data_IF_128133630360
#
_entry.id   IF_128133630360
#
_cell.length_a   1.000
_cell.length_b   1.000
_cell.length_c   1.000
_cell.angle_alpha   90.00
_cell.angle_beta   90.00
_cell.angle_gamma   90.00
#
_symmetry.space_group_name_H-M   'P 1'
#
loop_
_entity.id
_entity.type
_entity.pdbx_description
1 polymer ?
#
# COMPACT_ATOMS: atom_id res chain seq x y z
N UNK A 1 -0.55 11.81 23.99
CA UNK A 1 -0.80 10.81 23.11
C UNK A 1 -2.01 9.95 23.22
N UNK A 2 -3.05 10.72 22.39
CA UNK A 2 -4.55 10.19 22.33
C UNK A 2 -4.60 8.73 21.38
N UNK A 3 -5.17 7.61 21.86
CA UNK A 3 -5.20 6.38 21.24
C UNK A 3 -6.20 6.89 19.84
N UNK A 4 -5.25 6.25 18.97
CA UNK A 4 -5.47 6.02 17.88
C UNK A 4 -6.64 5.42 17.37
N UNK A 5 -7.23 4.42 18.15
CA UNK A 5 -8.91 4.19 18.20
C UNK A 5 -10.03 4.51 19.12
N UNK A 6 -10.58 5.17 19.29
CA UNK A 6 -12.01 5.14 19.98
C UNK A 6 -12.77 3.87 20.06
N UNK A 7 -12.42 2.67 20.55
CA UNK A 7 -13.50 1.93 20.93
C UNK A 7 -14.33 2.10 21.82
N UNK A 8 -15.78 1.90 22.09
CA UNK A 8 -17.08 2.23 22.34
C UNK A 8 -18.03 1.07 22.16
N UNK A 9 -17.82 0.27 23.34
CA UNK A 9 -18.95 -0.82 23.51
C UNK A 9 -20.19 0.09 23.79
N UNK A 10 -21.47 -0.93 23.26
CA UNK A 10 -22.86 -0.50 23.79
C UNK A 10 -23.17 -1.11 25.42
N UNK A 11 -24.42 -0.71 25.41
CA UNK A 11 -24.66 -0.75 26.92
C UNK A 11 -25.02 -2.18 27.22
N UNK A 12 -24.91 -3.04 26.13
CA UNK A 12 -24.83 -4.74 26.38
C UNK A 12 -23.28 -4.97 26.30
N UNK A 13 -22.25 -4.42 26.26
CA UNK A 13 -21.11 -4.89 25.86
C UNK A 13 -20.79 -5.74 24.82
N UNK A 14 -21.63 -5.62 24.09
CA UNK A 14 -21.43 -6.51 22.63
C UNK A 14 -20.90 -5.98 21.23
N UNK A 15 -21.30 -4.64 20.79
CA UNK A 15 -20.89 -4.18 19.66
C UNK A 15 -19.57 -3.10 19.95
N UNK A 16 -18.58 -3.08 19.76
CA UNK A 16 -17.75 -2.13 19.60
C UNK A 16 -17.71 -1.46 18.43
N UNK A 17 -18.32 -0.02 18.76
CA UNK A 17 -17.71 0.78 17.63
C UNK A 17 -16.40 1.70 17.32
N UNK A 18 -15.71 1.14 16.76
CA UNK A 18 -14.49 1.74 16.51
C UNK A 18 -14.76 3.39 15.21
N UNK A 19 -14.58 4.97 16.14
CA UNK A 19 -14.29 5.72 15.53
C UNK A 19 -12.91 5.81 15.61
N UNK A 20 -12.92 6.09 13.85
CA UNK A 20 -11.37 5.95 13.07
C UNK A 20 -11.39 7.91 12.56
N UNK A 21 -10.06 9.16 12.82
CA UNK A 21 -9.91 9.58 11.89
C UNK A 21 -9.66 9.22 10.59
N UNK A 22 -9.62 9.72 9.12
CA UNK A 22 -9.18 9.37 7.88
C UNK A 22 -8.16 9.23 8.07
N UNK A 23 -7.15 10.05 8.65
CA UNK A 23 -5.49 9.48 8.62
C UNK A 23 -5.38 8.19 9.11
N UNK A 24 -5.93 8.03 10.56
CA UNK A 24 -5.74 6.55 10.98
C UNK A 24 -6.57 5.68 10.60
N UNK A 25 -7.48 5.66 9.36
CA UNK A 25 -8.31 4.61 8.61
C UNK A 25 -7.75 4.55 7.33
N UNK A 26 -7.04 5.62 6.87
CA UNK A 26 -5.78 5.50 5.09
C UNK A 26 -4.73 4.41 5.92
N UNK A 27 -4.02 5.08 7.22
CA UNK A 27 -2.96 4.19 7.35
C UNK A 27 -3.15 2.75 8.08
N UNK A 28 -4.39 2.34 8.21
CA UNK A 28 -4.83 0.67 8.41
C UNK A 28 -5.44 0.22 6.69
N UNK A 29 -5.64 0.66 6.06
CA UNK A 29 -6.13 0.67 4.50
C UNK A 29 -4.05 0.08 4.33
N UNK A 30 -3.27 1.37 4.70
CA UNK A 30 -2.28 0.64 3.73
C UNK A 30 -1.25 -0.72 4.27
N UNK A 31 -1.61 -0.80 6.14
CA UNK A 31 -0.96 -1.78 6.60
C UNK A 31 -1.60 -3.21 6.31
N UNK A 32 -3.09 -3.16 5.81
CA UNK A 32 -3.65 -4.23 5.44
C UNK A 32 -3.58 -4.76 3.96
N UNK A 33 -3.32 -3.90 3.49
CA UNK A 33 -2.61 -4.16 1.60
C UNK A 33 -1.16 -4.53 2.30
N UNK A 34 -0.61 -4.86 2.99
CA UNK A 34 1.42 -5.38 3.39
C UNK A 34 0.69 -6.47 3.72
N UNK A 35 -0.26 -6.77 4.72
CA UNK A 35 -0.41 -7.94 5.71
C UNK A 35 -1.10 -9.01 5.36
N UNK A 36 -2.45 -8.64 4.12
CA UNK A 36 -3.55 -9.47 4.03
C UNK A 36 -3.41 -9.64 2.61
N UNK A 37 -2.99 -10.75 2.19
CA UNK A 37 -3.51 -10.88 0.63
C UNK A 37 -4.40 -10.91 0.04
N UNK A 38 -5.77 -11.04 0.89
CA UNK A 38 -6.97 -11.03 0.28
C UNK A 38 -7.78 -9.65 0.17
N UNK A 39 -6.80 -8.70 0.61
CA UNK A 39 -7.07 -7.20 -0.15
C UNK A 39 -6.66 -7.26 -1.91
N UNK A 40 -5.91 -7.85 -2.20
CA UNK A 40 -5.72 -7.46 -3.54
C UNK A 40 -6.34 -8.79 -4.12
N UNK A 41 -6.77 -8.18 -5.12
CA UNK A 41 -7.12 -8.95 -6.90
C UNK A 41 -7.21 -10.33 -6.58
N UNK A 42 -7.76 -11.03 -7.51
CA UNK A 42 -7.27 -12.51 -7.90
C UNK A 42 -6.56 -13.06 -8.86
N UNK A 43 -5.20 -13.31 -8.64
CA UNK A 43 -3.89 -13.85 -9.48
C UNK A 43 -2.95 -12.91 -9.00
N UNK A 44 -3.58 -11.77 -8.18
CA UNK A 44 -2.35 -10.37 -7.54
C UNK A 44 -2.18 -10.82 -6.27
N UNK A 45 -2.15 -11.73 -5.70
CA UNK A 45 -1.78 -11.66 -4.31
C UNK A 45 -0.37 -11.51 -3.32
N UNK A 46 0.32 -12.54 -4.49
CA UNK A 46 1.39 -12.01 -4.33
C UNK A 46 1.95 -11.00 -3.82
N UNK A 47 1.34 -9.61 -4.34
CA UNK A 47 2.15 -8.04 -4.35
C UNK A 47 1.37 -7.47 -2.44
N UNK A 48 1.23 -8.10 -1.92
CA UNK A 48 1.09 -8.47 -0.63
C UNK A 48 2.21 -8.45 0.07
N UNK A 49 3.71 -9.78 -0.11
CA UNK A 49 4.39 -9.96 0.10
C UNK A 49 5.58 -8.76 -0.76
N UNK A 50 5.41 -8.80 -2.10
CA UNK A 50 6.33 -7.70 -2.69
C UNK A 50 6.53 -6.62 -2.05
N UNK A 51 5.09 -5.98 -1.74
CA UNK A 51 5.17 -4.88 -0.91
C UNK A 51 5.49 -4.37 0.55
N UNK A 52 5.45 -5.74 1.29
CA UNK A 52 5.90 -6.07 2.37
C UNK A 52 7.49 -5.94 2.37
N UNK A 53 7.96 -6.46 1.53
CA UNK A 53 9.25 -6.59 0.96
C UNK A 53 9.90 -5.50 0.95
N UNK A 54 9.22 -4.31 0.11
CA UNK A 54 9.61 -3.16 -0.12
C UNK A 54 9.79 -1.97 0.96
N UNK A 55 8.54 -2.25 1.63
CA UNK A 55 8.91 -1.32 3.11
C UNK A 55 9.58 -2.30 4.21
N UNK A 56 9.77 -3.04 4.33
CA UNK A 56 11.16 -3.46 5.19
C UNK A 56 12.60 -2.69 4.49
N UNK A 57 12.57 -2.76 3.50
CA UNK A 57 13.89 -1.84 2.87
C UNK A 57 13.60 -0.40 3.19
N UNK A 58 12.64 -0.01 3.03
CA UNK A 58 12.57 1.48 3.17
C UNK A 58 12.84 2.04 5.31
N UNK A 59 11.88 0.90 5.77
CA UNK A 59 11.96 1.23 7.34
C UNK A 59 13.71 1.18 7.72
N UNK A 60 14.29 -0.36 7.37
CA UNK A 60 15.50 -0.41 7.21
C UNK A 60 16.70 1.22 7.25
N UNK A 61 16.03 1.60 5.90
CA UNK A 61 17.15 3.04 5.68
C UNK A 61 16.60 3.86 6.65
N UNK A 62 15.51 4.51 6.72
CA UNK A 62 15.02 4.98 7.35
C UNK A 62 15.94 4.81 8.98
N UNK A 63 15.79 3.43 9.66
CA UNK A 63 16.30 3.74 10.43
C UNK A 63 18.29 4.15 10.48
N UNK A 64 18.55 3.65 9.68
CA UNK A 64 19.64 3.76 9.56
C UNK A 64 20.14 5.30 9.14
N UNK A 65 19.30 5.91 8.53
CA UNK A 65 19.67 7.45 8.00
C UNK A 65 19.19 8.38 8.26
N UNK A 66 17.60 8.54 9.05
CA UNK A 66 16.40 9.06 9.13
C UNK A 66 15.81 9.26 8.21
N UNK A 67 15.85 9.11 7.09
CA UNK A 67 14.45 9.24 6.15
C UNK A 67 15.10 8.33 5.05
N UNK A 68 14.27 7.47 4.66
CA UNK A 68 14.53 7.17 3.32
C UNK A 68 15.54 7.32 2.10
N UNK A 69 16.03 7.17 1.24
CA UNK A 69 16.96 7.46 0.43
C UNK A 69 17.51 6.49 -0.67
N UNK A 70 17.15 6.58 -1.91
CA UNK A 70 17.70 4.90 -2.70
C UNK A 70 19.02 5.12 -3.00
N UNK A 71 19.47 6.19 -2.91
CA UNK A 71 21.26 6.47 -3.07
C UNK A 71 21.65 5.95 -2.29
N UNK A 72 21.58 5.74 -0.78
CA UNK A 72 22.00 5.35 0.84
C UNK A 72 21.89 3.70 0.55
N UNK A 73 20.68 3.19 -0.02
CA UNK A 73 20.74 1.84 -0.01
C UNK A 73 22.37 0.94 -0.46
N UNK A 74 22.36 -0.30 -0.05
CA UNK A 74 23.74 -1.02 -0.79
C UNK A 74 23.19 -1.39 -1.95
N UNK A 75 24.15 -1.24 -3.37
CA UNK A 75 24.03 -1.82 -4.23
C UNK A 75 22.95 -3.14 -4.59
N UNK A 76 23.05 -4.24 -4.26
CA UNK A 76 22.13 -5.35 -4.02
C UNK A 76 20.78 -4.96 -3.07
N UNK A 77 20.57 -3.83 -2.82
CA UNK A 77 19.29 -3.43 -2.13
C UNK A 77 18.92 -2.35 -3.24
N UNK A 78 19.30 -1.85 -3.86
CA UNK A 78 19.24 -0.93 -4.59
C UNK A 78 18.29 -1.97 -6.09
N UNK A 79 19.27 -2.88 -6.03
CA UNK A 79 18.64 -3.71 -7.30
C UNK A 79 17.33 -4.78 -7.28
N UNK A 80 17.40 -4.64 -5.81
CA UNK A 80 16.35 -5.52 -5.06
C UNK A 80 14.77 -4.62 -5.19
N UNK A 81 15.30 -3.68 -4.73
CA UNK A 81 14.39 -2.43 -4.30
C UNK A 81 13.57 -2.04 -5.83
N UNK A 82 14.37 -1.99 -6.62
CA UNK A 82 13.79 -1.35 -8.13
C UNK A 82 13.50 -2.84 -8.70
N UNK A 83 13.76 -3.90 -8.57
CA UNK A 83 12.80 -4.98 -9.26
C UNK A 83 11.88 -5.31 -8.19
N UNK A 84 11.59 -5.07 -7.53
CA UNK A 84 10.32 -4.99 -6.53
C UNK A 84 9.25 -4.17 -7.25
N UNK A 85 9.50 -2.67 -7.35
CA UNK A 85 8.70 -1.48 -7.71
C UNK A 85 8.56 -2.13 -9.02
N UNK A 86 9.20 -2.32 -10.02
CA UNK A 86 8.69 -3.06 -11.52
C UNK A 86 7.82 -4.34 -11.44
N UNK A 87 8.12 -5.13 -10.55
CA UNK A 87 6.57 -6.36 -10.19
C UNK A 87 5.78 -5.71 -9.61
N UNK A 88 6.07 -4.73 -8.61
CA UNK A 88 4.29 -4.11 -8.27
C UNK A 88 3.65 -3.29 -9.46
N UNK A 89 4.42 -2.34 -10.31
CA UNK A 89 4.02 -1.94 -11.34
C UNK A 89 3.29 -2.27 -12.18
N UNK A 90 3.86 -3.72 -12.55
CA UNK A 90 3.30 -5.03 -13.87
C UNK A 90 2.05 -5.82 -13.33
N UNK A 91 1.67 -5.76 -11.45
CA UNK A 91 0.51 -5.95 -11.01
C UNK A 91 -0.16 -4.74 -10.72
N UNK A 92 0.00 -3.37 -11.11
CA UNK A 92 -1.26 -2.53 -11.35
C UNK A 92 -1.12 -2.63 -12.58
N UNK A 93 -0.36 -2.82 -13.43
CA UNK A 93 -1.15 -3.01 -15.18
C UNK A 93 -2.42 -3.70 -15.07
N UNK A 94 -3.75 -3.49 -15.90
CA UNK A 94 -4.55 -4.59 -15.82
C UNK A 94 -4.67 -4.75 -17.25
N UNK A 95 -3.75 -3.89 -18.20
CA UNK A 95 -3.80 -5.04 -19.59
C UNK A 95 -4.73 -3.71 -20.13
N UNK A 96 -5.85 -2.88 -19.62
CA UNK A 96 -6.72 -2.12 -20.01
C UNK A 96 -5.80 -1.06 -20.42
N UNK A 97 -5.24 -1.39 -21.66
CA UNK A 97 -4.88 -0.34 -23.09
C UNK A 97 -6.01 0.69 -23.72
N UNK A 98 -6.24 1.33 -23.06
CA UNK A 98 -7.35 2.86 -23.77
C UNK A 98 -6.83 2.84 -24.93
N UNK A 99 -7.56 2.72 -26.31
CA UNK A 99 -6.96 3.22 -27.62
C UNK A 99 -7.43 4.81 -27.50
N UNK A 100 -6.25 5.50 -28.02
CA UNK A 100 -5.94 6.58 -28.06
C UNK A 100 -7.67 7.12 -28.63
N UNK A 101 -8.37 6.15 -30.07
CA UNK A 101 -9.53 6.91 -30.37
C UNK A 101 -10.72 6.98 -29.46
N UNK A 102 -10.55 5.77 -28.60
CA UNK A 102 -11.52 6.01 -27.73
C UNK A 102 -11.99 7.19 -26.58
N UNK A 103 -10.40 7.89 -26.28
CA UNK A 103 -10.58 8.92 -25.74
C UNK A 103 -10.63 10.37 -26.33
N UNK A 104 -10.34 10.30 -27.56
CA UNK A 104 -10.79 11.67 -28.15
C UNK A 104 -12.32 11.73 -28.88
N UNK A 105 -13.27 10.55 -28.70
CA UNK A 105 -14.54 10.70 -28.62
C UNK A 105 -15.16 10.78 -27.37
N UNK A 106 -14.74 11.02 -26.30
CA UNK A 106 -15.22 11.31 -25.02
C UNK A 106 -15.10 12.97 -25.11
N UNK A 107 -14.51 14.01 -25.62
CA UNK A 107 -14.00 15.05 -25.23
C UNK A 107 -15.41 16.22 -26.22
N UNK A 108 -16.16 15.85 -27.18
CA UNK A 108 -17.28 16.40 -27.89
C UNK A 108 -18.22 15.91 -27.45
N UNK A 109 -18.86 15.09 -26.24
CA UNK A 109 -20.27 15.27 -26.10
C UNK A 109 -20.31 16.25 -24.66
#
# INVERSE_FOLDING_TARGET
MTPPIALRTDEEGSKVTATLRMADYIDLLIRANECDPSYWPAGKQHGAALLRRLREIEADCIRQHGAFDWEKLPAELQEEYDALRLQLDELRDDGTRVQFSDWVQGAEG
#
